data_IF_574150033456
#
_entry.id   IF_574150033456
#
_cell.length_a   1.000
_cell.length_b   1.000
_cell.length_c   1.000
_cell.angle_alpha   90.00
_cell.angle_beta   90.00
_cell.angle_gamma   90.00
#
_symmetry.space_group_name_H-M   'P 1'
#
loop_
_entity.id
_entity.type
_entity.pdbx_description
1 polymer ?
#
# COMPACT_ATOMS: atom_id res chain seq x y z
N UNK A 1 -23.41 -34.13 5.85
CA UNK A 1 -22.65 -32.90 5.53
C UNK A 1 -23.58 -32.13 4.68
N UNK A 2 -23.42 -30.67 5.34
CA UNK A 2 -24.87 -29.77 4.89
C UNK A 2 -23.99 -29.71 3.06
N UNK A 3 -24.64 -29.52 1.86
CA UNK A 3 -24.40 -29.62 0.85
C UNK A 3 -24.71 -27.70 0.72
N UNK A 4 -23.42 -26.91 -0.27
CA UNK A 4 -23.79 -26.18 -0.30
C UNK A 4 -24.38 -25.83 -2.34
N UNK A 5 -25.59 -24.79 -2.11
CA UNK A 5 -26.04 -25.14 -3.40
C UNK A 5 -25.51 -23.48 -4.11
N UNK A 6 -24.40 -24.37 -5.39
CA UNK A 6 -23.82 -22.97 -6.22
C UNK A 6 -24.63 -21.92 -6.87
N UNK A 7 -26.16 -22.66 -7.01
CA UNK A 7 -27.35 -21.79 -7.70
C UNK A 7 -27.26 -20.33 -7.14
N UNK A 8 -26.83 -20.41 -5.80
CA UNK A 8 -26.69 -18.64 -5.16
C UNK A 8 -26.24 -17.99 -5.17
N UNK A 9 -24.63 -18.36 -5.68
CA UNK A 9 -23.77 -17.07 -5.88
C UNK A 9 -24.04 -16.13 -6.79
N UNK A 10 -23.94 -14.98 -6.00
CA UNK A 10 -23.88 -13.76 -7.39
C UNK A 10 -22.73 -13.66 -8.24
N UNK A 11 -22.86 -13.69 -9.44
CA UNK A 11 -22.21 -13.36 -10.91
C UNK A 11 -21.40 -12.34 -10.23
N UNK A 12 -20.02 -12.72 -10.43
CA UNK A 12 -19.02 -11.28 -10.98
C UNK A 12 -19.44 -11.04 -11.92
N UNK A 13 -19.39 -9.28 -11.39
CA UNK A 13 -19.88 -8.21 -12.32
C UNK A 13 -18.51 -7.70 -13.37
N UNK A 14 -18.95 -6.93 -14.74
CA UNK A 14 -17.78 -6.68 -15.22
C UNK A 14 -17.16 -5.38 -14.50
N UNK A 15 -15.80 -4.75 -14.44
CA UNK A 15 -15.27 -3.80 -13.75
C UNK A 15 -15.66 -2.80 -15.03
N UNK A 16 -16.29 -1.82 -14.38
CA UNK A 16 -16.97 -0.45 -15.45
C UNK A 16 -14.95 0.32 -15.43
N UNK A 17 -14.63 0.94 -16.62
CA UNK A 17 -13.63 1.87 -16.76
C UNK A 17 -14.20 2.95 -16.58
N UNK A 18 -13.54 4.03 -15.30
CA UNK A 18 -13.44 5.33 -15.30
C UNK A 18 -12.59 6.20 -16.33
N UNK A 19 -13.53 7.37 -16.79
CA UNK A 19 -13.39 8.16 -17.46
C UNK A 19 -12.20 9.07 -16.94
N UNK A 20 -11.52 9.54 -18.16
CA UNK A 20 -10.33 10.15 -17.32
C UNK A 20 -10.25 11.81 -16.76
N UNK A 21 -11.88 11.89 -17.11
CA UNK A 21 -12.53 13.12 -16.08
C UNK A 21 -12.18 12.74 -14.34
N UNK A 22 -12.38 11.67 -14.08
CA UNK A 22 -12.57 11.44 -12.39
C UNK A 22 -11.43 11.42 -11.98
N UNK A 23 -9.68 11.78 -12.98
CA UNK A 23 -8.79 12.28 -12.39
C UNK A 23 -8.93 13.95 -11.88
N UNK A 24 -8.78 13.98 -10.33
CA UNK A 24 -8.72 14.98 -9.95
C UNK A 24 -7.31 15.56 -9.59
N UNK A 25 -6.86 16.70 -10.45
CA UNK A 25 -5.67 17.33 -10.16
C UNK A 25 -5.77 17.81 -8.50
N UNK A 26 -4.16 17.15 -8.43
CA UNK A 26 -4.44 17.59 -7.00
C UNK A 26 -3.19 18.43 -7.42
N UNK A 27 -4.25 19.70 -7.12
CA UNK A 27 -3.85 21.29 -7.44
C UNK A 27 -3.47 21.22 -5.80
N UNK A 28 -1.73 22.06 -5.65
CA UNK A 28 -1.19 22.08 -4.44
C UNK A 28 -2.41 23.15 -3.56
N UNK A 29 -2.57 22.33 -2.47
CA UNK A 29 -3.51 22.90 -1.46
C UNK A 29 -3.11 24.35 -0.75
N UNK A 30 -3.85 25.35 -1.08
CA UNK A 30 -3.69 26.50 -0.29
C UNK A 30 -5.03 26.41 0.36
N UNK A 31 -4.44 27.07 2.08
CA UNK A 31 -5.95 26.86 2.70
C UNK A 31 -7.29 27.65 2.65
N UNK A 32 -7.90 26.84 1.91
CA UNK A 32 -9.52 27.97 2.25
C UNK A 32 -10.43 27.29 2.93
N UNK A 33 -11.30 27.73 3.89
CA UNK A 33 -12.38 27.60 4.74
C UNK A 33 -13.34 26.62 3.72
N UNK A 34 -14.11 25.63 4.79
CA UNK A 34 -15.25 24.49 4.17
C UNK A 34 -16.52 25.58 3.80
N UNK A 35 -16.80 26.10 2.68
CA UNK A 35 -18.27 26.50 2.08
C UNK A 35 -18.77 25.46 1.93
N UNK A 36 -19.82 24.79 2.78
CA UNK A 36 -21.05 23.56 2.83
C UNK A 36 -21.96 24.28 1.37
N UNK A 37 -21.73 23.64 0.50
CA UNK A 37 -23.24 22.78 -0.56
C UNK A 37 -23.63 21.88 -0.31
N UNK A 38 -25.04 21.39 -0.59
CA UNK A 38 -25.79 20.40 -0.19
C UNK A 38 -25.61 19.70 -1.54
N UNK A 39 -24.35 18.64 -1.73
CA UNK A 39 -24.23 17.35 -2.57
C UNK A 39 -24.13 16.10 -1.82
N UNK A 40 -25.68 15.43 -1.43
CA UNK A 40 -26.20 14.15 -1.02
C UNK A 40 -24.88 13.30 -1.80
N UNK A 41 -23.83 13.14 -1.18
CA UNK A 41 -22.27 12.60 -1.63
C UNK A 41 -22.07 11.44 -0.10
N UNK A 42 -21.96 10.04 -0.54
CA UNK A 42 -21.69 9.08 1.18
C UNK A 42 -20.70 9.73 1.67
N UNK A 43 -20.83 10.22 2.93
CA UNK A 43 -19.71 10.47 3.74
C UNK A 43 -19.28 9.60 4.00
N UNK A 44 -17.88 9.38 3.73
CA UNK A 44 -16.69 8.28 3.92
C UNK A 44 -15.92 9.32 5.65
N UNK A 45 -16.58 8.90 6.59
CA UNK A 45 -15.72 9.17 7.85
C UNK A 45 -14.49 8.27 7.84
N UNK A 46 -13.34 8.68 7.34
CA UNK A 46 -12.27 8.31 7.58
C UNK A 46 -11.46 7.92 9.18
N UNK A 47 -12.61 7.10 9.62
CA UNK A 47 -11.94 7.22 11.20
C UNK A 47 -10.16 6.79 11.24
N UNK A 48 -9.79 7.66 11.72
CA UNK A 48 -8.37 8.07 11.91
C UNK A 48 -8.09 6.09 12.53
N UNK A 49 -7.07 5.75 11.90
CA UNK A 49 -6.49 4.26 11.81
C UNK A 49 -5.99 4.15 13.40
N UNK A 50 -6.23 2.77 14.04
CA UNK A 50 -5.36 3.09 15.40
C UNK A 50 -4.13 3.55 15.32
N UNK A 51 -4.11 4.45 15.90
CA UNK A 51 -2.98 5.36 15.94
C UNK A 51 -1.54 4.38 15.94
N UNK A 52 -0.62 4.55 15.06
CA UNK A 52 0.16 3.60 14.36
C UNK A 52 0.90 2.93 15.00
N UNK A 53 0.64 1.80 15.29
CA UNK A 53 1.21 1.01 16.95
C UNK A 53 1.96 0.15 15.41
N UNK A 54 3.30 0.35 15.77
CA UNK A 54 4.08 -0.42 15.05
C UNK A 54 3.99 -1.61 15.04
N UNK A 55 3.68 -2.35 13.26
CA UNK A 55 3.06 -3.57 13.72
C UNK A 55 3.67 -4.66 14.26
N UNK A 56 3.07 -5.72 15.04
CA UNK A 56 3.91 -6.39 16.09
C UNK A 56 5.19 -7.11 15.01
N UNK A 57 6.82 -6.84 15.70
CA UNK A 57 7.92 -7.71 15.20
C UNK A 57 8.57 -8.77 15.69
N UNK A 58 8.64 -9.54 15.10
CA UNK A 58 9.07 -11.13 15.45
C UNK A 58 10.48 -10.74 15.44
N UNK A 59 10.80 -10.92 17.11
CA UNK A 59 12.02 -10.70 17.08
C UNK A 59 13.13 -11.72 17.55
N UNK A 60 12.23 -13.12 17.38
CA UNK A 60 13.47 -14.52 16.94
C UNK A 60 13.51 -14.68 15.43
N UNK A 61 12.38 -14.54 14.50
CA UNK A 61 12.92 -14.39 13.08
C UNK A 61 13.82 -13.13 12.83
N UNK A 62 14.21 -12.07 13.58
CA UNK A 62 14.86 -10.87 13.11
C UNK A 62 16.43 -11.79 13.59
N UNK A 63 16.72 -12.37 14.54
CA UNK A 63 17.57 -12.94 15.21
C UNK A 63 17.88 -13.77 14.28
N UNK A 64 17.08 -14.84 13.61
CA UNK A 64 17.72 -15.86 12.67
C UNK A 64 18.12 -15.62 11.55
N UNK A 65 17.16 -14.06 10.80
CA UNK A 65 17.72 -13.91 9.82
C UNK A 65 19.05 -13.03 9.75
N UNK A 66 19.19 -12.62 10.77
CA UNK A 66 20.97 -11.77 11.15
C UNK A 66 21.59 -12.92 10.90
N UNK A 67 21.60 -13.82 11.69
CA UNK A 67 22.39 -15.06 11.54
C UNK A 67 22.28 -15.50 9.92
N UNK A 68 21.35 -15.69 9.48
CA UNK A 68 21.42 -16.56 8.29
C UNK A 68 22.39 -15.49 7.25
N UNK A 69 22.30 -13.63 7.22
CA UNK A 69 23.03 -12.83 6.33
C UNK A 69 24.19 -12.82 7.00
N UNK A 70 25.03 -12.91 8.14
CA UNK A 70 26.10 -12.95 8.78
C UNK A 70 26.70 -14.32 8.17
N UNK A 71 25.76 -15.57 8.24
CA UNK A 71 26.47 -16.78 7.10
C UNK A 71 26.09 -16.37 5.65
N UNK A 72 25.93 -15.86 5.48
CA UNK A 72 25.41 -15.91 3.65
C UNK A 72 25.15 -16.75 3.09
N UNK A 73 23.90 -17.27 4.13
CA UNK A 73 22.66 -18.32 3.34
C UNK A 73 21.83 -17.96 2.96
N UNK A 74 21.39 -16.50 3.56
CA UNK A 74 19.99 -15.79 3.37
C UNK A 74 19.89 -15.04 2.06
N UNK A 75 19.30 -15.73 1.17
CA UNK A 75 19.07 -15.27 -0.43
C UNK A 75 18.73 -14.20 -0.69
N UNK A 76 20.05 -13.38 -0.99
CA UNK A 76 19.60 -11.77 -1.26
C UNK A 76 19.91 -12.10 -2.76
N UNK A 77 18.42 -11.53 -3.68
CA UNK A 77 17.91 -11.66 -5.01
C UNK A 77 18.22 -10.08 -5.38
N UNK A 78 18.55 -9.55 -6.62
CA UNK A 78 19.10 -8.28 -7.00
C UNK A 78 17.64 -7.77 -7.68
N UNK A 79 16.70 -8.63 -8.20
CA UNK A 79 15.14 -8.34 -8.25
C UNK A 79 14.65 -7.93 -7.05
N UNK A 80 14.70 -8.62 -6.04
CA UNK A 80 13.93 -8.41 -4.79
C UNK A 80 14.71 -7.00 -3.86
N UNK A 81 16.07 -7.31 -3.98
CA UNK A 81 16.33 -5.82 -3.34
C UNK A 81 16.10 -4.23 -4.28
N UNK A 82 16.01 -4.39 -5.45
CA UNK A 82 15.37 -3.34 -6.29
C UNK A 82 14.18 -2.87 -6.06
N UNK A 83 13.00 -4.13 -6.36
CA UNK A 83 11.82 -3.59 -5.61
C UNK A 83 11.60 -3.18 -4.78
N UNK A 84 12.30 -3.55 -3.06
CA UNK A 84 12.34 -2.82 -2.08
C UNK A 84 12.52 -1.45 -2.34
N UNK A 85 13.64 -1.15 -2.77
CA UNK A 85 14.32 0.10 -2.44
C UNK A 85 13.52 1.03 -3.72
N UNK A 86 12.54 0.50 -4.93
CA UNK A 86 11.43 1.66 -5.32
C UNK A 86 10.33 1.57 -4.09
N UNK A 87 9.71 0.58 -3.59
CA UNK A 87 9.01 0.48 -2.78
C UNK A 87 9.12 2.06 -1.52
N UNK A 88 10.69 1.55 -0.98
CA UNK A 88 10.62 2.76 -0.57
C UNK A 88 11.48 3.98 -0.70
N UNK A 89 11.21 4.24 -2.25
CA UNK A 89 11.98 5.89 -2.76
C UNK A 89 12.94 5.64 -2.51
N UNK A 90 13.86 5.00 -2.50
CA UNK A 90 15.21 5.12 -2.34
C UNK A 90 16.03 5.44 -3.17
N UNK A 91 16.54 7.16 -3.88
CA UNK A 91 17.32 7.59 -4.78
C UNK A 91 18.55 6.88 -4.60
N UNK A 92 19.03 6.51 -5.61
CA UNK A 92 21.29 6.29 -5.44
C UNK A 92 21.51 7.26 -6.27
N UNK A 93 22.19 7.67 -5.79
CA UNK A 93 23.08 9.27 -6.29
C UNK A 93 24.63 8.63 -5.94
N UNK A 94 25.13 8.52 -7.31
CA UNK A 94 26.63 8.05 -7.45
C UNK A 94 27.69 9.16 -6.98
N UNK A 95 28.40 8.78 -5.99
CA UNK A 95 29.44 9.83 -5.88
C UNK A 95 30.34 10.29 -6.86
N UNK A 96 30.29 11.35 -7.21
CA UNK A 96 30.77 12.10 -8.31
C UNK A 96 32.33 11.96 -7.85
N UNK A 97 32.98 11.44 -8.93
CA UNK A 97 34.60 10.85 -8.39
C UNK A 97 35.15 11.72 -9.22
N UNK A 98 36.21 12.41 -8.02
CA UNK A 98 37.27 13.57 -8.74
C UNK A 98 38.23 13.30 -8.32
#
# INVERSE_FOLDING_TARGET
MPSVELSKLPGVSPVRALATSDRTQVDARTLAAPSRGPEAGISVELSAGPEASTPPVDAERVQQIRAALRDGSYPLVPTKIVDAMIAAQVSLSLPEQG
#
